data_IF_453800684767
#
_entry.id   IF_453800684767
#
_cell.length_a   1.000
_cell.length_b   1.000
_cell.length_c   1.000
_cell.angle_alpha   90.00
_cell.angle_beta   90.00
_cell.angle_gamma   90.00
#
_symmetry.space_group_name_H-M   'P 1'
#
loop_
_entity.id
_entity.type
_entity.pdbx_description
1 polymer ?
#
# COMPACT_ATOMS: atom_id res chain seq x y z
N UNK A 1 42.92 2.21 -45.52
CA UNK A 1 42.68 2.63 -44.29
C UNK A 1 41.54 3.81 -44.26
N UNK A 2 40.47 3.27 -44.45
CA UNK A 2 39.16 3.58 -44.39
C UNK A 2 38.77 4.06 -43.33
N UNK A 3 38.77 5.58 -42.74
CA UNK A 3 38.44 6.18 -42.15
C UNK A 3 37.05 5.87 -41.47
N UNK A 4 36.23 5.70 -40.33
CA UNK A 4 34.90 5.88 -39.78
C UNK A 4 34.05 6.63 -39.77
N UNK A 5 33.19 6.32 -40.93
CA UNK A 5 32.15 7.46 -40.85
C UNK A 5 31.55 8.20 -39.89
N UNK A 6 31.99 9.28 -39.26
CA UNK A 6 31.37 9.73 -38.04
C UNK A 6 29.55 10.08 -38.18
N UNK A 7 28.90 9.33 -37.71
CA UNK A 7 27.30 9.86 -38.05
C UNK A 7 27.49 12.05 -37.91
N UNK A 8 26.69 12.19 -38.95
CA UNK A 8 26.43 14.13 -39.31
C UNK A 8 25.82 14.01 -37.99
N UNK A 9 26.24 15.27 -37.41
CA UNK A 9 25.88 15.96 -36.13
C UNK A 9 24.22 15.84 -35.93
N UNK A 10 23.97 15.62 -37.10
CA UNK A 10 22.27 16.34 -37.39
C UNK A 10 21.55 15.06 -37.21
N UNK A 11 22.28 14.03 -37.37
CA UNK A 11 21.53 12.78 -37.30
C UNK A 11 21.63 12.53 -36.23
N UNK A 12 22.72 12.75 -35.10
CA UNK A 12 22.77 12.40 -33.53
C UNK A 12 21.58 13.45 -32.94
N UNK A 13 21.85 14.54 -33.46
CA UNK A 13 20.25 15.48 -33.07
C UNK A 13 18.98 15.05 -33.14
N UNK A 14 18.97 14.57 -34.04
CA UNK A 14 17.38 14.05 -34.34
C UNK A 14 17.29 12.76 -33.65
N UNK A 15 18.56 12.07 -33.72
CA UNK A 15 18.14 10.78 -33.12
C UNK A 15 17.80 11.25 -31.44
N UNK A 16 18.25 11.40 -30.81
CA UNK A 16 18.39 12.44 -29.59
C UNK A 16 16.82 13.30 -29.39
N UNK A 17 16.30 13.81 -30.68
CA UNK A 17 15.20 14.49 -30.09
C UNK A 17 14.34 13.46 -29.96
N UNK A 18 14.10 12.44 -31.02
CA UNK A 18 13.62 11.11 -31.22
C UNK A 18 13.00 10.40 -30.05
N UNK A 19 14.63 9.95 -28.84
CA UNK A 19 13.86 9.41 -28.22
C UNK A 19 13.44 10.40 -26.79
N UNK A 20 14.09 11.52 -26.75
CA UNK A 20 13.58 12.09 -25.75
C UNK A 20 11.78 12.57 -25.88
N UNK A 21 11.67 12.61 -27.16
CA UNK A 21 9.86 12.68 -27.27
C UNK A 21 9.43 11.39 -26.87
N UNK A 22 10.10 10.44 -27.40
CA UNK A 22 9.58 8.64 -26.74
C UNK A 22 9.17 9.03 -25.19
N UNK A 23 10.72 8.72 -24.89
CA UNK A 23 10.96 9.02 -23.54
C UNK A 23 9.63 9.72 -22.54
N UNK A 24 9.66 11.26 -23.20
CA UNK A 24 8.17 12.08 -23.02
C UNK A 24 6.86 11.57 -22.86
N UNK A 25 6.54 11.10 -23.38
CA UNK A 25 5.22 10.03 -24.04
C UNK A 25 5.00 8.74 -23.22
N UNK A 26 6.16 7.96 -23.25
CA UNK A 26 5.96 6.99 -21.80
C UNK A 26 5.96 7.23 -20.54
N UNK A 27 6.28 8.47 -20.00
CA UNK A 27 5.74 9.11 -18.85
C UNK A 27 5.05 9.63 -18.58
N UNK A 28 4.00 10.37 -19.69
CA UNK A 28 2.61 10.53 -19.86
C UNK A 28 1.64 9.60 -19.75
N UNK A 29 2.38 8.33 -20.62
CA UNK A 29 1.57 7.29 -20.25
C UNK A 29 1.06 6.85 -19.56
N UNK A 30 1.98 6.61 -18.52
CA UNK A 30 2.53 5.86 -16.94
C UNK A 30 1.43 6.79 -15.80
N UNK A 31 1.07 7.58 -16.47
CA UNK A 31 0.12 8.52 -14.93
C UNK A 31 -1.07 7.89 -15.14
N UNK A 32 -1.74 7.51 -14.08
CA UNK A 32 -3.19 7.32 -13.34
C UNK A 32 -3.18 8.14 -12.57
N UNK A 33 -4.51 8.01 -11.95
CA UNK A 33 -5.10 8.65 -11.27
C UNK A 33 -5.65 7.74 -10.28
N UNK A 34 -5.41 7.96 -8.48
CA UNK A 34 -5.93 7.30 -7.52
C UNK A 34 -7.92 7.82 -7.10
N UNK A 35 -8.08 6.65 -6.67
CA UNK A 35 -9.24 6.98 -6.15
C UNK A 35 -10.24 8.12 -5.63
N UNK A 36 -9.10 9.53 -5.52
CA UNK A 36 -8.91 10.51 -4.59
C UNK A 36 -8.69 11.44 -5.19
N UNK A 37 -7.98 11.07 -6.84
CA UNK A 37 -8.49 12.43 -7.82
C UNK A 37 -6.41 12.27 -7.97
N UNK A 38 -5.39 11.68 -7.01
CA UNK A 38 -4.14 12.09 -7.22
C UNK A 38 -3.82 11.34 -8.15
N UNK A 39 -2.37 12.06 -8.75
CA UNK A 39 -1.81 11.35 -9.77
C UNK A 39 -0.96 10.21 -9.41
N UNK A 40 -0.38 9.56 -9.95
CA UNK A 40 -0.22 8.32 -9.96
C UNK A 40 0.92 7.84 -10.86
N UNK A 41 2.51 7.73 -10.90
CA UNK A 41 3.29 6.85 -12.02
C UNK A 41 3.26 5.25 -11.73
N UNK A 42 2.47 4.71 -12.33
CA UNK A 42 2.60 3.48 -12.98
C UNK A 42 3.04 2.82 -14.14
N UNK A 43 4.00 2.30 -13.85
CA UNK A 43 4.54 1.28 -15.22
C UNK A 43 4.42 -0.09 -15.16
N UNK A 44 4.15 -0.64 -14.78
CA UNK A 44 3.21 -1.88 -14.24
C UNK A 44 1.84 -2.56 -14.19
N UNK A 45 1.71 -3.19 -15.22
CA UNK A 45 0.24 -4.09 -15.44
C UNK A 45 -0.64 -4.29 -14.65
N UNK A 46 -1.88 -4.08 -14.02
CA UNK A 46 -2.32 -4.36 -12.78
C UNK A 46 -2.47 -5.90 -12.71
N UNK A 47 -2.34 -7.08 -14.00
CA UNK A 47 -2.22 -8.23 -14.03
C UNK A 47 -0.87 -8.57 -13.54
N UNK A 48 0.12 -8.06 -13.85
CA UNK A 48 1.47 -8.40 -12.88
C UNK A 48 1.22 -8.18 -11.55
N UNK A 49 0.48 -6.70 -11.14
CA UNK A 49 0.85 -6.52 -9.93
C UNK A 49 0.06 -7.74 -9.22
N UNK A 50 -1.07 -8.38 -9.64
CA UNK A 50 -1.71 -9.19 -8.98
C UNK A 50 -0.74 -10.30 -8.99
N UNK A 51 -0.38 -11.01 -9.98
CA UNK A 51 0.62 -11.88 -9.71
C UNK A 51 1.10 -11.80 -8.90
N UNK A 52 2.57 -11.14 -8.84
CA UNK A 52 3.24 -10.94 -7.87
C UNK A 52 2.91 -10.56 -6.58
N UNK A 53 1.79 -9.98 -6.05
CA UNK A 53 1.07 -10.32 -4.98
C UNK A 53 0.38 -11.91 -4.33
N UNK A 54 -0.10 -12.38 -4.99
CA UNK A 54 -0.72 -13.43 -5.34
C UNK A 54 0.26 -14.51 -5.02
N UNK A 55 1.70 -14.30 -5.32
CA UNK A 55 2.84 -15.51 -5.37
C UNK A 55 3.50 -14.83 -4.08
N UNK A 56 3.48 -13.51 -3.65
CA UNK A 56 4.04 -13.32 -2.37
C UNK A 56 3.46 -14.05 -1.47
N UNK A 57 2.26 -13.57 -1.11
CA UNK A 57 1.11 -14.58 -0.42
C UNK A 57 1.62 -15.67 0.01
N UNK A 58 1.39 -16.37 -1.16
CA UNK A 58 1.90 -17.97 -1.43
C UNK A 58 2.90 -18.03 -0.15
N UNK A 59 4.20 -17.28 -0.46
CA UNK A 59 5.70 -17.86 -0.06
C UNK A 59 4.80 -17.34 1.46
N UNK A 60 4.52 -16.33 1.90
CA UNK A 60 4.31 -16.07 3.53
C UNK A 60 3.35 -17.09 3.47
N UNK A 61 2.56 -17.96 3.11
CA UNK A 61 1.66 -18.87 3.97
C UNK A 61 2.40 -20.14 4.04
N UNK A 62 3.35 -20.68 2.98
CA UNK A 62 4.22 -21.16 3.18
C UNK A 62 5.54 -21.43 4.20
N UNK A 63 6.13 -20.30 4.84
CA UNK A 63 7.03 -19.68 5.83
C UNK A 63 7.09 -19.21 6.80
N UNK A 64 5.25 -18.75 7.36
CA UNK A 64 4.83 -18.45 8.64
C UNK A 64 3.36 -19.09 8.93
N UNK A 65 3.65 -19.72 10.58
CA UNK A 65 2.40 -20.10 10.81
C UNK A 65 0.65 -19.98 10.67
N UNK A 66 0.19 -20.31 10.43
CA UNK A 66 -1.44 -19.90 9.50
C UNK A 66 -2.17 -20.78 10.58
N UNK A 67 -3.41 -19.75 11.19
CA UNK A 67 -4.56 -20.53 11.45
C UNK A 67 -5.49 -20.38 10.61
N UNK A 68 -5.64 -22.14 10.48
CA UNK A 68 -7.15 -22.52 9.59
C UNK A 68 -8.20 -22.52 9.26
N UNK A 69 -8.73 -22.54 10.78
CA UNK A 69 -10.09 -22.40 11.09
C UNK A 69 -9.79 -22.29 13.02
N UNK A 70 -10.67 -21.80 13.43
CA UNK A 70 -11.25 -21.07 14.57
C UNK A 70 -11.84 -20.27 14.87
N UNK A 71 -13.02 -19.76 16.42
CA UNK A 71 -13.38 -18.57 16.65
C UNK A 71 -12.55 -16.72 16.28
N UNK A 72 -10.84 -16.93 16.01
CA UNK A 72 -10.19 -15.92 15.35
C UNK A 72 -10.10 -15.84 14.43
N UNK A 73 -10.36 -16.73 13.40
CA UNK A 73 -10.06 -16.88 11.88
C UNK A 73 -11.74 -16.23 11.96
N UNK A 74 -12.85 -17.12 12.54
CA UNK A 74 -14.60 -16.80 12.16
C UNK A 74 -14.30 -15.06 12.61
N UNK A 75 -13.72 -14.36 13.85
CA UNK A 75 -13.94 -13.27 13.91
C UNK A 75 -13.07 -12.16 12.97
N UNK A 76 -12.00 -12.76 11.98
CA UNK A 76 -11.30 -11.66 11.19
C UNK A 76 -12.27 -11.51 9.93
N UNK A 77 -12.60 -12.97 9.07
CA UNK A 77 -13.48 -13.39 8.54
C UNK A 77 -14.71 -12.37 8.19
N UNK A 78 -15.62 -12.25 9.39
CA UNK A 78 -16.78 -11.99 10.08
C UNK A 78 -16.30 -10.38 9.00
N UNK A 79 -15.39 -9.74 10.04
CA UNK A 79 -15.23 -8.35 9.70
C UNK A 79 -14.61 -8.01 8.11
N UNK A 80 -13.41 -8.81 7.77
CA UNK A 80 -13.14 -8.46 6.14
C UNK A 80 -14.41 -8.71 5.67
N UNK A 81 -15.40 -9.77 5.57
CA UNK A 81 -16.25 -9.92 4.58
C UNK A 81 -17.62 -9.11 5.01
N UNK A 82 -17.61 -7.87 5.53
CA UNK A 82 -18.39 -6.73 5.42
C UNK A 82 -18.23 -5.87 4.97
N UNK A 83 -16.68 -5.70 4.88
CA UNK A 83 -16.13 -4.34 3.77
C UNK A 83 -15.76 -4.91 2.73
N UNK A 84 -15.47 -6.01 2.20
CA UNK A 84 -15.51 -6.59 0.84
C UNK A 84 -16.31 -6.45 0.16
N UNK A 85 -17.86 -6.23 0.01
CA UNK A 85 -18.80 -5.90 -0.48
C UNK A 85 -18.87 -4.79 -0.97
N UNK A 86 -17.69 -3.40 -0.23
CA UNK A 86 -18.19 -1.93 -0.42
C UNK A 86 -16.79 -1.36 -1.52
N UNK A 87 -16.41 -2.74 -1.24
CA UNK A 87 -14.80 -2.82 -2.51
C UNK A 87 -15.80 -3.03 -4.07
N UNK A 88 -14.99 -1.96 -4.89
CA UNK A 88 -15.26 -2.14 -6.57
C UNK A 88 -14.81 -3.55 -6.77
N UNK A 89 -15.37 -4.10 -8.22
CA UNK A 89 -14.95 -5.33 -8.43
C UNK A 89 -14.07 -5.72 -8.52
N UNK A 90 -13.20 -4.36 -9.69
CA UNK A 90 -12.38 -4.07 -10.06
C UNK A 90 -10.84 -4.48 -9.44
N UNK A 91 -11.05 -4.72 -8.36
CA UNK A 91 -9.53 -4.67 -7.24
C UNK A 91 -9.25 -6.18 -6.69
N UNK A 92 -10.83 -6.75 -6.98
CA UNK A 92 -10.17 -8.17 -6.89
C UNK A 92 -11.19 -9.01 -7.55
N UNK A 93 -10.64 -9.31 -8.85
CA UNK A 93 -11.45 -9.90 -9.96
C UNK A 93 -11.87 -11.68 -9.51
N UNK A 94 -11.03 -12.07 -9.03
CA UNK A 94 -10.56 -13.56 -8.46
C UNK A 94 -11.23 -13.41 -6.85
N UNK A 95 -11.68 -12.85 -6.46
CA UNK A 95 -12.33 -12.24 -4.57
C UNK A 95 -11.22 -12.20 -4.12
N UNK A 96 -11.70 -12.46 -2.95
CA UNK A 96 -10.58 -11.67 -1.93
C UNK A 96 -10.32 -13.27 -0.79
N UNK A 97 -9.03 -13.15 -0.31
CA UNK A 97 -8.57 -14.41 0.52
C UNK A 97 -7.94 -13.73 1.67
N UNK A 98 -8.70 -13.82 2.98
CA UNK A 98 -8.47 -13.56 4.06
C UNK A 98 -7.56 -15.23 4.82
N UNK A 99 -6.37 -14.42 5.68
CA UNK A 99 -5.84 -15.64 6.38
C UNK A 99 -5.01 -14.85 7.53
N UNK A 100 -5.21 -15.66 8.26
CA UNK A 100 -4.70 -15.22 9.77
C UNK A 100 -3.33 -15.73 10.14
N UNK A 101 -2.38 -15.35 10.44
CA UNK A 101 -1.02 -15.67 11.09
C UNK A 101 -1.03 -15.96 12.45
N UNK A 102 -0.29 -16.85 12.98
CA UNK A 102 -0.60 -16.95 14.01
C UNK A 102 1.14 -16.63 14.78
N UNK A 103 1.34 -15.01 15.26
CA UNK A 103 2.36 -14.58 15.07
C UNK A 103 1.86 -13.25 16.62
N UNK A 104 2.96 -13.08 17.62
CA UNK A 104 2.65 -12.02 17.97
C UNK A 104 2.91 -10.74 17.48
N UNK A 105 3.44 -10.45 16.29
CA UNK A 105 3.20 -9.05 15.72
C UNK A 105 2.27 -8.28 15.45
N UNK A 106 2.19 -7.01 15.85
CA UNK A 106 1.10 -6.22 15.54
C UNK A 106 1.18 -5.94 14.70
N UNK A 107 0.47 -6.38 13.32
CA UNK A 107 0.73 -6.48 11.85
C UNK A 107 -0.81 -7.06 11.19
N UNK A 108 -0.68 -6.18 9.93
CA UNK A 108 -1.60 -6.58 8.96
C UNK A 108 -1.37 -6.03 7.72
N UNK A 109 -1.84 -7.15 6.53
CA UNK A 109 -0.97 -6.36 5.07
C UNK A 109 -2.59 -6.58 4.24
N UNK A 110 -2.94 -5.62 3.15
CA UNK A 110 -3.21 -6.63 1.78
C UNK A 110 -2.58 -6.40 0.73
N UNK A 111 -2.60 -7.37 -0.29
CA UNK A 111 -2.02 -7.10 -1.59
C UNK A 111 -2.14 -7.78 -2.63
N UNK A 112 -2.10 -6.85 -3.77
CA UNK A 112 -2.64 -6.78 -5.06
C UNK A 112 -3.67 -8.69 -5.46
N UNK A 113 -4.22 -8.57 -5.63
CA UNK A 113 -5.18 -9.61 -6.27
C UNK A 113 -5.99 -10.30 -4.98
N UNK A 114 -6.21 -9.65 -4.04
CA UNK A 114 -7.07 -9.57 -3.37
C UNK A 114 -6.79 -10.42 -2.08
N UNK A 115 -5.91 -10.15 -1.54
CA UNK A 115 -4.89 -11.34 -0.18
C UNK A 115 -4.73 -10.07 0.82
N UNK A 116 -5.30 -10.51 2.04
CA UNK A 116 -4.91 -9.99 3.49
C UNK A 116 -5.06 -11.33 4.25
N UNK A 117 -3.95 -10.57 4.98
CA UNK A 117 -3.29 -10.82 6.23
C UNK A 117 -3.54 -10.24 6.95
N UNK A 118 -3.93 -11.23 8.60
CA UNK A 118 -4.12 -10.74 9.30
C UNK A 118 -3.24 -11.33 10.72
N UNK A 119 -2.30 -10.88 11.41
CA UNK A 119 -1.70 -11.47 12.68
C UNK A 119 -2.42 -11.64 13.92
N UNK A 120 -1.83 -12.13 14.59
CA UNK A 120 -2.58 -12.74 15.59
C UNK A 120 -2.35 -11.33 16.75
N UNK A 121 -1.11 -10.95 16.78
CA UNK A 121 -0.86 -9.96 17.71
C UNK A 121 -1.46 -8.53 17.58
N UNK A 122 -1.65 -8.62 16.26
CA UNK A 122 -3.14 -6.96 15.53
C UNK A 122 -4.50 -6.84 17.20
N UNK A 123 -4.93 -8.43 17.06
CA UNK A 123 -5.82 -8.30 18.08
C UNK A 123 -5.59 -8.31 19.37
N UNK A 124 -4.44 -8.14 19.77
CA UNK A 124 -4.18 -7.72 21.29
C UNK A 124 -4.10 -5.59 21.07
N UNK A 125 -4.26 -5.46 20.24
CA UNK A 125 -4.11 -3.93 20.03
C UNK A 125 -5.32 -3.19 19.41
N UNK A 126 -6.21 -4.05 18.52
CA UNK A 126 -6.97 -3.77 18.02
C UNK A 126 -8.18 -4.35 19.23
N UNK A 127 -9.24 -3.60 20.10
CA UNK A 127 -9.51 -3.80 20.91
C UNK A 127 -11.31 -4.75 20.64
N UNK A 128 -11.85 -4.03 19.41
CA UNK A 128 -13.11 -4.23 19.20
C UNK A 128 -13.14 -4.51 17.74
N UNK A 129 -14.41 -5.02 16.86
CA UNK A 129 -14.91 -4.95 15.85
C UNK A 129 -14.20 -3.57 14.60
N UNK A 130 -14.62 -2.74 15.17
CA UNK A 130 -14.49 -1.60 14.46
C UNK A 130 -13.16 -1.50 14.44
N UNK A 131 -12.49 -1.30 14.94
CA UNK A 131 -10.74 -0.80 15.12
C UNK A 131 -10.42 -2.01 14.35
N UNK A 132 -10.57 -3.07 14.53
CA UNK A 132 -10.17 -4.38 13.37
C UNK A 132 -10.62 -3.89 11.77
N UNK A 133 -11.45 -3.22 11.49
CA UNK A 133 -12.20 -2.38 10.80
C UNK A 133 -11.21 -1.51 10.18
N UNK A 134 -11.29 -0.98 10.81
CA UNK A 134 -10.48 0.06 10.43
C UNK A 134 -9.26 0.27 10.26
N UNK A 135 -8.49 -1.46 10.96
CA UNK A 135 -7.26 -1.72 10.16
C UNK A 135 -7.76 -2.42 8.63
N UNK A 136 -8.29 -3.47 8.53
CA UNK A 136 -8.53 -4.26 7.46
C UNK A 136 -8.83 -3.53 6.40
N UNK A 137 -9.91 -2.20 6.64
CA UNK A 137 -10.21 -1.14 5.65
C UNK A 137 -8.70 -0.39 5.51
N UNK A 138 -8.20 0.06 5.95
CA UNK A 138 -7.19 0.62 5.72
C UNK A 138 -5.85 -0.22 4.56
N UNK A 139 -5.69 -1.63 4.76
CA UNK A 139 -5.07 -2.38 4.08
C UNK A 139 -5.87 -2.11 2.75
N UNK A 140 -6.60 -2.74 2.52
CA UNK A 140 -7.67 -2.66 1.34
C UNK A 140 -7.80 -1.78 0.71
N UNK A 141 -7.34 -0.60 1.23
CA UNK A 141 -7.40 1.21 0.25
C UNK A 141 -6.08 1.21 -0.02
N UNK A 142 -4.96 0.47 0.42
CA UNK A 142 -3.77 0.43 0.13
C UNK A 142 -3.89 -0.03 -1.94
N UNK A 143 -4.53 -1.28 -1.61
CA UNK A 143 -4.91 -2.08 -2.98
C UNK A 143 -5.85 -1.43 -3.83
N UNK A 144 -6.82 -0.62 -3.45
CA UNK A 144 -7.74 0.11 -4.10
C UNK A 144 -6.64 1.50 -4.71
N UNK A 145 -6.26 2.06 -3.90
CA UNK A 145 -5.23 3.36 -4.28
C UNK A 145 -3.88 2.46 -5.09
N UNK A 146 -3.81 1.49 -5.37
CA UNK A 146 -2.70 0.93 -6.20
C UNK A 146 -1.37 1.27 -5.93
N UNK A 147 -0.78 1.57 -4.33
CA UNK A 147 -0.33 2.31 -3.50
C UNK A 147 1.39 1.08 -3.98
N UNK A 148 1.31 -0.10 -4.02
CA UNK A 148 2.51 -0.91 -4.01
C UNK A 148 3.07 -1.04 -5.39
N UNK A 149 1.95 -1.11 -6.69
CA UNK A 149 2.42 -0.10 -7.96
C UNK A 149 3.14 1.02 -7.85
N UNK A 150 2.55 2.22 -7.61
CA UNK A 150 2.95 3.36 -7.46
C UNK A 150 4.36 3.11 -6.81
N UNK A 151 4.63 2.91 -5.49
CA UNK A 151 6.11 2.47 -4.98
C UNK A 151 6.99 2.06 -5.79
N UNK A 152 6.88 0.46 -6.35
CA UNK A 152 7.66 0.03 -7.32
C UNK A 152 7.63 0.44 -8.56
N UNK A 153 6.88 1.72 -8.87
CA UNK A 153 7.48 2.35 -10.31
C UNK A 153 8.23 3.63 -10.32
N UNK A 154 7.90 3.89 -8.78
CA UNK A 154 9.00 4.97 -9.10
C UNK A 154 10.47 4.83 -8.26
N UNK A 155 10.56 3.42 -7.42
CA UNK A 155 11.29 2.72 -7.29
C UNK A 155 12.58 2.44 -8.83
N UNK A 156 11.90 1.85 -9.84
CA UNK A 156 11.79 1.60 -10.84
C UNK A 156 12.83 3.24 -11.61
N UNK A 157 11.50 3.54 -11.80
CA UNK A 157 12.12 5.38 -11.75
C UNK A 157 13.74 5.69 -11.71
N UNK A 158 13.34 5.50 -10.68
CA UNK A 158 14.74 6.00 -9.84
C UNK A 158 16.07 4.98 -9.93
N UNK A 159 15.97 4.12 -9.75
CA UNK A 159 17.09 2.88 -10.30
C UNK A 159 17.58 3.31 -11.76
N UNK A 160 16.66 3.48 -12.76
CA UNK A 160 16.70 3.70 -14.46
C UNK A 160 17.29 5.41 -14.39
N UNK A 161 17.01 6.00 -13.43
CA UNK A 161 17.56 7.17 -13.54
C UNK A 161 18.92 7.22 -12.80
N UNK A 162 19.20 6.59 -11.36
CA UNK A 162 20.78 6.68 -11.03
C UNK A 162 21.64 6.25 -12.12
N UNK A 163 21.25 5.21 -12.66
CA UNK A 163 22.11 4.35 -13.87
C UNK A 163 21.77 4.94 -15.13
N UNK A 164 21.29 6.01 -15.67
CA UNK A 164 22.04 6.78 -16.59
C UNK A 164 22.44 7.85 -16.24
N UNK A 165 22.32 8.59 -14.79
CA UNK A 165 23.74 9.36 -14.36
C UNK A 165 25.05 8.64 -14.25
N UNK A 166 25.10 7.89 -13.89
CA UNK A 166 25.84 6.49 -13.65
C UNK A 166 26.69 6.42 -15.18
N UNK A 167 26.53 6.04 -16.04
CA UNK A 167 26.93 6.15 -17.58
C UNK A 167 27.39 7.29 -18.15
N UNK A 168 26.21 8.28 -17.73
CA UNK A 168 26.99 9.92 -17.99
C UNK A 168 27.71 10.55 -17.54
N UNK A 169 28.18 10.10 -15.72
CA UNK A 169 29.26 10.43 -15.23
C UNK A 169 30.66 9.91 -15.99
N UNK A 170 31.00 8.87 -16.06
CA UNK A 170 31.84 8.20 -16.78
C UNK A 170 32.62 7.60 -15.62
N UNK A 171 34.04 7.81 -15.44
CA UNK A 171 34.65 7.64 -14.23
C UNK A 171 35.34 8.62 -13.35
N UNK A 172 34.93 9.56 -13.34
CA UNK A 172 35.23 10.31 -12.18
C UNK A 172 34.40 9.95 -10.89
N UNK A 173 35.48 9.60 -9.76
CA UNK A 173 35.65 9.35 -8.74
C UNK A 173 34.49 9.95 -7.82
N UNK A 174 34.65 11.11 -7.72
CA UNK A 174 33.75 11.93 -6.64
C UNK A 174 32.14 11.72 -7.43
N UNK A 175 31.46 11.42 -8.54
CA UNK A 175 30.23 11.16 -8.97
C UNK A 175 30.14 10.05 -8.78
N UNK A 176 31.00 8.73 -8.84
CA UNK A 176 30.63 7.56 -8.71
C UNK A 176 30.70 7.54 -6.72
N UNK A 177 30.95 8.21 -6.12
CA UNK A 177 30.98 7.93 -4.56
C UNK A 177 29.69 8.72 -4.73
N UNK A 178 29.21 9.59 -5.00
CA UNK A 178 27.23 10.24 -4.87
C UNK A 178 26.98 9.65 -5.68
N UNK A 179 26.42 8.31 -6.26
CA UNK A 179 26.01 7.54 -7.48
C UNK A 179 25.91 6.50 -6.35
N UNK A 180 27.06 5.73 -5.78
CA UNK A 180 27.10 4.84 -4.78
C UNK A 180 26.25 5.16 -3.72
N UNK A 181 25.98 6.23 -2.85
CA UNK A 181 25.21 6.48 -1.87
C UNK A 181 23.97 6.61 -2.51
N UNK A 182 23.70 7.25 -3.50
CA UNK A 182 22.30 7.32 -3.93
C UNK A 182 21.86 5.60 -4.18
N UNK A 183 22.49 4.65 -4.97
CA UNK A 183 22.60 3.84 -5.35
C UNK A 183 21.83 2.74 -3.83
N UNK A 184 22.46 2.99 -2.83
CA UNK A 184 22.00 2.16 -1.46
C UNK A 184 20.97 2.60 -1.23
N UNK A 185 20.62 4.26 -1.00
CA UNK A 185 19.36 4.79 -0.56
C UNK A 185 17.94 3.99 -1.22
N UNK A 186 18.10 4.07 -2.85
CA UNK A 186 17.42 3.08 -4.00
C UNK A 186 17.16 1.69 -3.54
N UNK A 187 18.34 0.77 -3.50
CA UNK A 187 18.34 -0.75 -2.98
C UNK A 187 17.38 -0.64 -2.11
N UNK A 188 17.55 -0.19 -0.63
CA UNK A 188 16.41 -0.11 0.36
C UNK A 188 15.11 0.04 0.30
N UNK A 189 14.54 0.87 -1.04
CA UNK A 189 13.37 1.00 -1.63
C UNK A 189 12.24 -0.09 -1.62
N UNK A 190 12.58 -1.56 -1.97
CA UNK A 190 11.44 -2.07 -1.82
C UNK A 190 10.82 -2.70 -0.36
N UNK A 191 12.09 -2.28 0.88
CA UNK A 191 11.48 -2.62 2.11
C UNK A 191 11.07 -1.13 2.78
N UNK A 192 10.70 0.02 1.82
CA UNK A 192 11.00 1.43 2.57
C UNK A 192 9.23 1.13 2.58
N UNK A 193 9.04 2.09 4.21
CA UNK A 193 7.41 2.07 5.00
C UNK A 193 6.71 3.27 3.23
N UNK A 194 5.43 2.56 3.52
CA UNK A 194 4.35 3.88 2.58
C UNK A 194 4.79 5.17 2.59
N UNK A 195 4.76 5.96 1.55
CA UNK A 195 5.09 7.66 1.72
C UNK A 195 4.14 8.21 2.58
N UNK A 196 4.30 9.15 3.72
CA UNK A 196 3.00 10.02 3.83
C UNK A 196 1.89 10.56 2.91
N UNK A 197 2.48 10.22 2.17
CA UNK A 197 0.81 10.52 0.96
C UNK A 197 0.07 9.53 0.63
N UNK A 198 0.89 8.15 0.88
CA UNK A 198 0.18 6.87 0.65
C UNK A 198 -0.73 6.55 2.23
N UNK A 199 -0.08 6.86 2.88
CA UNK A 199 -0.86 6.62 4.26
C UNK A 199 -2.09 8.12 4.67
N UNK A 200 -1.99 8.87 4.36
CA UNK A 200 -3.88 9.88 4.07
C UNK A 200 -4.19 9.59 3.41
N UNK A 201 -3.95 8.77 2.36
CA UNK A 201 -4.82 8.65 1.57
C UNK A 201 -5.45 6.98 1.64
N UNK A 202 -4.61 6.33 2.15
CA UNK A 202 -5.16 5.13 2.56
C UNK A 202 -6.39 5.09 4.04
N UNK A 203 -5.63 5.94 5.19
CA UNK A 203 -6.89 6.31 5.74
C UNK A 203 -7.97 7.53 5.04
N UNK A 204 -8.47 8.15 4.32
CA UNK A 204 -9.36 8.61 3.88
C UNK A 204 -10.03 7.36 3.23
N UNK A 205 -9.78 6.71 2.32
CA UNK A 205 -10.59 5.17 1.83
C UNK A 205 -11.14 4.24 2.72
N UNK A 206 -10.17 4.18 3.67
CA UNK A 206 -10.11 2.84 4.76
C UNK A 206 -11.19 3.55 5.68
N UNK A 207 -11.27 4.81 5.90
CA UNK A 207 -12.41 5.62 7.18
C UNK A 207 -13.61 5.12 6.39
N UNK A 208 -13.91 5.68 4.89
CA UNK A 208 -14.66 5.48 4.18
C UNK A 208 -15.42 4.26 3.98
N UNK A 209 -14.50 3.13 3.75
CA UNK A 209 -15.18 1.52 3.54
C UNK A 209 -15.50 1.21 4.74
N UNK A 210 -15.04 0.95 6.23
CA UNK A 210 -15.26 0.90 7.66
C UNK A 210 -16.78 1.15 7.26
N UNK A 211 -16.99 2.84 7.52
CA UNK A 211 -18.54 3.79 7.86
C UNK A 211 -19.40 2.84 6.92
N UNK A 212 -19.15 2.77 5.13
CA UNK A 212 -19.93 1.95 4.47
C UNK A 212 -20.81 0.99 4.99
N UNK A 213 -19.23 0.23 5.70
CA UNK A 213 -19.66 -1.41 6.28
C UNK A 213 -20.30 -1.52 7.22
N UNK A 214 -20.50 -0.67 7.88
CA UNK A 214 -21.56 -0.31 8.82
C UNK A 214 -20.88 -0.43 10.42
N UNK A 215 -19.86 -0.36 10.34
CA UNK A 215 -18.80 0.34 11.16
C UNK A 215 -18.28 1.49 11.60
N UNK A 216 -18.50 1.65 13.42
CA UNK A 216 -17.96 3.20 13.81
C UNK A 216 -16.99 3.30 13.62
N UNK A 217 -16.71 4.97 12.69
CA UNK A 217 -15.49 5.28 12.22
C UNK A 217 -14.81 6.22 13.39
N UNK A 218 -15.24 6.21 14.61
CA UNK A 218 -14.88 6.75 15.48
C UNK A 218 -13.45 6.14 16.15
N UNK A 219 -13.87 4.84 15.85
CA UNK A 219 -13.07 3.55 16.75
C UNK A 219 -11.58 3.38 15.61
N UNK A 220 -11.30 4.29 14.54
CA UNK A 220 -9.57 4.59 13.92
C UNK A 220 -9.46 5.39 14.97
N UNK A 221 -9.67 6.01 15.49
CA UNK A 221 -8.84 7.15 16.60
C UNK A 221 -8.52 6.54 17.76
N UNK A 222 -9.32 5.45 17.70
CA UNK A 222 -8.82 4.72 19.28
C UNK A 222 -7.84 3.59 19.08
N UNK A 223 -8.20 3.23 17.74
CA UNK A 223 -7.14 2.25 17.35
C UNK A 223 -5.61 2.62 17.36
N UNK A 224 -5.36 4.37 16.78
CA UNK A 224 -4.33 4.88 16.75
C UNK A 224 -3.17 5.37 17.77
N UNK A 225 -3.84 5.29 19.00
CA UNK A 225 -3.96 5.46 20.27
C UNK A 225 -3.38 4.54 21.30
N UNK A 226 -3.95 3.40 20.74
CA UNK A 226 -3.58 2.38 21.12
C UNK A 226 -2.54 1.43 20.68
N UNK A 227 -2.40 2.15 19.24
CA UNK A 227 -1.41 1.44 18.51
C UNK A 227 0.12 2.27 18.95
N UNK A 228 -0.08 3.85 19.54
CA UNK A 228 0.84 4.59 20.09
C UNK A 228 1.61 4.13 21.47
N UNK A 229 -0.02 3.60 22.13
CA UNK A 229 0.17 3.08 23.77
C UNK A 229 1.42 1.57 23.27
N UNK A 230 1.16 0.91 22.60
CA UNK A 230 1.78 -0.51 22.16
C UNK A 230 3.55 -0.35 21.63
N UNK A 231 3.86 1.30 21.62
CA UNK A 231 4.64 1.25 21.32
C UNK A 231 6.53 1.49 21.96
N UNK A 232 6.37 0.58 23.05
CA UNK A 232 6.70 1.49 24.52
C UNK A 232 8.65 0.53 24.34
N UNK A 233 8.74 -0.27 23.54
CA UNK A 233 9.91 -1.17 23.39
C UNK A 233 10.34 -0.65 22.10
N UNK A 234 9.57 0.00 20.92
CA UNK A 234 10.26 0.12 19.49
C UNK A 234 8.88 0.03 18.72
N UNK A 235 8.50 0.59 17.77
CA UNK A 235 7.52 0.49 17.08
C UNK A 235 7.13 -0.72 16.30
N UNK A 236 5.86 -0.85 16.71
CA UNK A 236 5.44 -2.17 16.32
C UNK A 236 5.39 -2.44 14.60
N UNK A 237 5.49 -3.29 14.12
CA UNK A 237 5.96 -3.77 12.84
C UNK A 237 4.77 -3.15 11.80
N UNK A 238 3.82 -2.82 11.98
CA UNK A 238 2.70 -2.35 11.48
C UNK A 238 3.62 -0.47 11.05
N UNK A 239 3.56 -0.22 12.64
CA UNK A 239 4.25 1.26 12.63
C UNK A 239 5.35 1.37 11.50
N UNK A 240 6.19 0.16 11.55
CA UNK A 240 7.34 0.51 10.30
C UNK A 240 7.20 0.76 9.02
N UNK A 241 6.09 -0.41 8.53
CA UNK A 241 5.58 -0.23 6.99
C UNK A 241 4.40 0.63 6.68
N UNK A 242 3.89 1.19 7.73
CA UNK A 242 2.94 2.48 7.76
C UNK A 242 3.15 3.73 8.75
N UNK A 243 4.07 4.48 8.65
CA UNK A 243 4.63 5.59 9.42
C UNK A 243 3.48 6.19 10.03
N UNK A 244 3.53 6.52 11.33
CA UNK A 244 2.45 7.32 11.89
C UNK A 244 2.86 8.83 11.33
N UNK A 245 2.12 9.43 11.69
CA UNK A 245 2.29 10.98 11.51
C UNK A 245 1.65 11.70 12.58
N UNK A 246 2.26 12.86 13.04
CA UNK A 246 1.78 13.67 13.87
C UNK A 246 0.32 14.02 13.88
N UNK A 247 0.30 14.51 12.70
CA UNK A 247 -1.24 14.67 12.62
C UNK A 247 -2.56 13.77 11.84
N UNK A 248 -1.98 12.98 12.08
CA UNK A 248 -2.57 11.63 11.63
C UNK A 248 -4.30 11.22 12.46
N UNK A 249 -4.30 11.51 13.34
CA UNK A 249 -5.61 11.38 14.28
C UNK A 249 -6.03 12.80 13.83
N UNK A 250 -5.58 14.19 13.28
CA UNK A 250 -6.12 15.12 13.35
C UNK A 250 -6.86 15.44 11.91
N UNK A 251 -6.31 14.51 11.01
CA UNK A 251 -6.94 14.37 9.42
C UNK A 251 -7.54 13.22 9.51
N UNK A 252 -8.02 12.08 10.52
CA UNK A 252 -9.04 11.64 10.73
C UNK A 252 -9.94 11.73 11.58
N UNK A 253 -9.99 13.00 12.39
CA UNK A 253 -11.01 14.05 12.72
C UNK A 253 -11.35 14.61 12.03
N UNK A 254 -11.19 15.50 10.95
CA UNK A 254 -11.26 16.22 10.15
C UNK A 254 -11.91 15.38 8.87
N UNK A 255 -11.64 14.33 8.43
CA UNK A 255 -12.79 13.40 7.85
C UNK A 255 -13.72 13.14 8.53
N UNK A 256 -13.96 12.93 10.10
CA UNK A 256 -15.31 11.99 10.68
C UNK A 256 -16.70 12.67 10.79
N UNK A 257 -16.44 14.02 10.00
CA UNK A 257 -18.19 14.20 9.68
C UNK A 257 -18.72 13.59 8.33
N UNK A 258 -17.73 13.43 7.39
CA UNK A 258 -18.02 12.43 6.15
C UNK A 258 -18.70 11.14 6.55
N UNK A 259 -17.08 10.55 7.28
CA UNK A 259 -17.27 9.07 7.82
C UNK A 259 -19.01 8.67 8.24
N UNK A 260 -18.99 9.50 9.49
CA UNK A 260 -20.36 9.66 10.13
C UNK A 260 -21.48 9.79 9.20
N UNK A 261 -21.61 10.57 8.42
CA UNK A 261 -22.74 10.54 7.50
C UNK A 261 -22.74 8.76 6.65
N UNK A 262 -21.70 8.26 6.34
CA UNK A 262 -21.99 7.38 5.24
C UNK A 262 -22.12 6.00 6.25
N UNK A 263 -21.43 6.28 7.58
CA UNK A 263 -21.64 5.22 8.86
C UNK A 263 -23.48 5.39 9.16
N UNK A 264 -24.20 6.67 9.14
CA UNK A 264 -25.97 6.73 9.35
C UNK A 264 -26.23 5.72 7.94
N UNK A 265 -26.21 6.34 7.27
CA UNK A 265 -26.78 5.55 5.82
C UNK A 265 -26.62 3.71 5.59
N UNK A 266 -25.39 3.57 5.91
CA UNK A 266 -24.97 1.96 6.29
C UNK A 266 -25.57 1.21 7.03
N UNK A 267 -26.00 2.01 8.28
CA UNK A 267 -26.94 1.65 9.66
C UNK A 267 -28.27 1.45 8.84
N UNK A 268 -28.77 2.78 8.63
CA UNK A 268 -30.50 2.91 8.03
C UNK A 268 -30.42 1.13 6.95
N UNK A 269 -29.36 1.24 6.29
CA UNK A 269 -29.53 0.17 5.22
C UNK A 269 -29.73 -0.75 5.81
N UNK A 270 -29.35 -1.46 7.07
CA UNK A 270 -29.37 -2.39 7.79
C UNK A 270 -27.98 -3.27 7.56
N UNK A 271 -26.90 -2.37 7.48
CA UNK A 271 -25.66 -2.69 7.76
C UNK A 271 -25.11 -2.53 9.08
N UNK A 272 -24.83 -3.45 10.02
CA UNK A 272 -24.67 -4.00 11.17
C UNK A 272 -23.88 -4.92 11.87
N UNK A 273 -22.37 -5.25 11.32
CA UNK A 273 -22.14 -6.11 11.50
C UNK A 273 -21.60 -6.44 13.10
N UNK A 274 -21.68 -7.86 13.26
CA UNK A 274 -21.61 -8.19 14.85
C UNK A 274 -20.84 -9.34 14.90
N UNK A 275 -19.81 -8.91 14.71
CA UNK A 275 -17.87 -10.24 14.50
C UNK A 275 -18.15 -9.93 16.43
N UNK A 276 -18.23 -11.06 16.60
CA UNK A 276 -17.76 -11.86 18.06
C UNK A 276 -15.96 -12.16 18.19
N UNK A 277 -15.61 -11.14 18.84
CA UNK A 277 -14.21 -11.13 18.91
C UNK A 277 -13.85 -12.12 20.01
N UNK A 278 -13.01 -13.06 19.84
CA UNK A 278 -12.86 -14.45 20.76
C UNK A 278 -12.34 -14.12 22.14
N UNK A 279 -12.91 -14.72 23.24
CA UNK A 279 -12.01 -15.07 24.45
C UNK A 279 -10.99 -15.33 24.70
N UNK A 280 -10.24 -14.25 25.11
CA UNK A 280 -8.80 -14.65 25.30
C UNK A 280 -8.60 -15.65 26.77
#
# INVERSE_FOLDING_TARGET
>A
MTSPDRPSRRRAVRALRVTLVLALALVVAACATSPTGRSQLQFFPASQMRSMGVEAYGQMKANEPVIEQGPVVDYVECVADAIIPQVPAEYAENGWEVTVFDSEQINAFALPGGKIGVYTGLLAVAENQDQLAAVIGHEIAHVMAEHANERMSTQFATTVGLGALQVAAGDDPERQELMAVLGVGAQVGILLPFSRLHESEADEIGLDLMARSGFDPEASVALWRNMAEASGNGPPAFLSTHPSRDQRIDDLQAAMPRALYLYEQAVEAGRRPDCQRPVS
#
